data_IF_259893583946
#
_entry.id   IF_259893583946
#
_cell.length_a   1.000
_cell.length_b   1.000
_cell.length_c   1.000
_cell.angle_alpha   90.00
_cell.angle_beta   90.00
_cell.angle_gamma   90.00
#
_symmetry.space_group_name_H-M   'P 1'
#
loop_
_entity.id
_entity.type
_entity.pdbx_description
1 polymer ?
#
# COMPACT_ATOMS: atom_id res chain seq x y z
N UNK A 1 -32.86 -3.69 0.92
CA UNK A 1 -31.79 -3.78 0.01
C UNK A 1 -30.75 -3.19 0.10
N UNK A 2 -29.36 -4.16 0.15
CA UNK A 2 -28.05 -3.49 0.69
C UNK A 2 -27.12 -3.81 -0.86
N UNK A 3 -26.80 -2.42 -1.32
CA UNK A 3 -25.90 -1.89 -2.39
C UNK A 3 -24.39 -1.41 -1.85
N UNK A 4 -23.07 -2.71 -2.08
CA UNK A 4 -22.05 -1.63 -2.26
C UNK A 4 -21.74 -1.42 -3.44
N UNK A 5 -21.19 -0.09 -4.06
CA UNK A 5 -20.13 0.60 -4.96
C UNK A 5 -19.04 0.99 -4.94
N UNK A 6 -18.12 0.59 -5.81
CA UNK A 6 -16.67 0.74 -5.70
C UNK A 6 -16.60 2.08 -6.63
N UNK A 7 -15.77 2.80 -6.25
CA UNK A 7 -15.17 3.87 -7.44
C UNK A 7 -16.26 4.92 -7.85
N UNK A 8 -16.85 4.39 -8.33
CA UNK A 8 -17.89 5.09 -9.10
C UNK A 8 -19.52 4.12 -9.21
N UNK A 9 -20.20 5.16 -9.64
CA UNK A 9 -21.66 4.66 -9.22
C UNK A 9 -21.93 3.79 -10.33
N UNK A 10 -21.04 3.27 -11.79
CA UNK A 10 -21.32 2.29 -12.38
C UNK A 10 -20.12 1.06 -12.65
N UNK A 11 -19.08 1.73 -11.95
CA UNK A 11 -17.78 0.43 -12.09
C UNK A 11 -18.34 -0.92 -11.48
N UNK A 12 -18.50 -0.53 -10.01
CA UNK A 12 -18.64 -2.06 -9.39
C UNK A 12 -19.80 -1.83 -8.67
N UNK A 13 -20.96 -2.85 -8.18
CA UNK A 13 -21.88 -2.94 -8.02
C UNK A 13 -21.84 -4.11 -7.34
N UNK A 14 -22.27 -4.78 -5.82
CA UNK A 14 -22.99 -5.32 -5.11
C UNK A 14 -23.89 -5.58 -4.57
N UNK A 15 -24.75 -6.02 -4.46
CA UNK A 15 -26.08 -5.83 -3.93
C UNK A 15 -26.96 -7.04 -3.67
N UNK A 16 -28.01 -7.40 -2.47
CA UNK A 16 -28.35 -8.10 -1.95
C UNK A 16 -29.94 -7.62 -1.46
N UNK A 17 -30.35 -8.27 -2.29
CA UNK A 17 -32.42 -8.29 -1.34
C UNK A 17 -32.77 -9.28 -0.59
N UNK A 18 -33.00 -9.20 0.41
CA UNK A 18 -33.57 -9.86 1.64
C UNK A 18 -35.10 -10.73 0.96
N UNK A 19 -35.41 -9.93 0.66
CA UNK A 19 -37.02 -10.57 0.24
C UNK A 19 -36.64 -11.60 -0.84
N UNK A 20 -35.59 -11.99 -1.75
CA UNK A 20 -35.64 -12.80 -2.60
C UNK A 20 -34.21 -13.68 -1.80
N UNK A 21 -33.45 -13.33 -1.16
CA UNK A 21 -32.37 -14.19 -0.25
C UNK A 21 -31.03 -14.36 -1.87
N UNK A 22 -31.07 -13.07 -2.36
CA UNK A 22 -30.50 -12.98 -4.10
C UNK A 22 -29.30 -11.81 -3.46
N UNK A 23 -28.10 -12.15 -4.16
CA UNK A 23 -27.00 -11.51 -4.70
C UNK A 23 -27.07 -11.28 -6.08
N UNK A 24 -26.13 -10.06 -6.44
CA UNK A 24 -26.29 -9.85 -7.61
C UNK A 24 -24.87 -9.11 -7.88
N UNK A 25 -24.11 -9.11 -8.72
CA UNK A 25 -22.71 -8.86 -8.87
C UNK A 25 -22.43 -8.19 -10.18
N UNK A 26 -22.12 -6.52 -10.28
CA UNK A 26 -22.25 -6.24 -12.01
C UNK A 26 -20.75 -5.18 -11.97
N UNK A 27 -19.87 -5.48 -12.54
CA UNK A 27 -19.19 -5.31 -12.82
C UNK A 27 -17.84 -5.48 -12.30
N UNK A 28 -17.86 -6.23 -11.22
CA UNK A 28 -16.98 -6.68 -9.76
C UNK A 28 -16.16 -7.77 -10.41
N UNK A 29 -15.20 -7.53 -9.37
CA UNK A 29 -14.18 -9.13 -9.74
C UNK A 29 -14.80 -9.71 -8.32
N UNK A 30 -13.97 -11.20 -8.67
CA UNK A 30 -14.46 -12.39 -7.93
C UNK A 30 -13.43 -12.36 -6.88
N UNK A 31 -12.75 -11.41 -6.38
CA UNK A 31 -12.43 -11.05 -5.19
C UNK A 31 -13.20 -10.06 -4.20
N UNK A 32 -14.17 -9.72 -4.59
CA UNK A 32 -15.19 -9.27 -3.46
C UNK A 32 -16.15 -10.04 -3.57
N UNK A 33 -16.75 -10.00 -1.87
CA UNK A 33 -18.29 -10.84 -2.06
C UNK A 33 -18.54 -10.28 -0.51
N UNK A 34 -19.73 -10.56 0.58
CA UNK A 34 -20.15 -10.87 1.45
C UNK A 34 -18.97 -11.21 2.50
N UNK A 35 -18.50 -10.61 3.36
CA UNK A 35 -17.92 -10.91 4.31
C UNK A 35 -18.49 -12.26 5.48
N UNK A 36 -20.04 -11.92 5.69
CA UNK A 36 -20.84 -12.89 6.57
C UNK A 36 -22.45 -12.80 5.51
N UNK A 37 -23.11 -13.23 6.19
CA UNK A 37 -24.46 -13.09 5.80
C UNK A 37 -25.14 -11.40 5.70
N UNK A 38 -25.44 -11.12 4.59
CA UNK A 38 -25.64 -9.69 4.62
C UNK A 38 -27.24 -9.46 5.28
N UNK A 39 -27.83 -10.08 5.52
CA UNK A 39 -28.95 -9.95 6.37
C UNK A 39 -28.62 -9.75 7.86
N UNK A 40 -27.77 -10.28 8.08
CA UNK A 40 -27.18 -9.87 9.74
C UNK A 40 -25.65 -8.63 9.71
N UNK A 41 -25.00 -8.70 8.79
CA UNK A 41 -24.07 -7.91 8.84
C UNK A 41 -23.67 -7.50 7.18
N UNK A 42 -23.53 -6.48 6.66
CA UNK A 42 -23.46 -6.11 5.08
C UNK A 42 -21.85 -6.10 4.80
N UNK A 43 -21.16 -6.44 5.79
CA UNK A 43 -19.80 -6.43 5.51
C UNK A 43 -19.34 -6.59 3.92
N UNK A 44 -18.54 -5.69 3.29
CA UNK A 44 -17.86 -6.23 1.91
C UNK A 44 -16.56 -6.67 2.60
N UNK A 45 -16.28 -7.83 1.92
CA UNK A 45 -14.42 -8.34 1.87
C UNK A 45 -14.09 -8.81 0.42
N UNK A 46 -12.96 -7.88 0.10
CA UNK A 46 -12.23 -7.95 -1.02
C UNK A 46 -11.01 -8.77 -0.38
N UNK A 47 -10.25 -9.93 -1.38
CA UNK A 47 -9.45 -10.44 -0.73
C UNK A 47 -8.67 -11.33 -2.12
N UNK A 48 -7.85 -11.55 -2.82
CA UNK A 48 -6.88 -10.87 -2.26
C UNK A 48 -6.83 -9.24 -2.73
N UNK A 49 -6.69 -8.43 -2.24
CA UNK A 49 -6.56 -6.57 -2.59
C UNK A 49 -5.01 -6.52 -2.99
N UNK A 50 -5.80 -5.33 -4.11
CA UNK A 50 -4.36 -4.86 -5.12
C UNK A 50 -4.58 -3.47 -4.94
N UNK A 51 -3.33 -2.88 -5.45
CA UNK A 51 -3.22 -1.56 -6.12
C UNK A 51 -4.57 -0.41 -6.59
N UNK A 52 -5.59 -1.49 -7.55
CA UNK A 52 -6.95 -0.89 -8.30
C UNK A 52 -7.98 -0.50 -7.35
N UNK A 53 -7.66 -1.26 -6.03
CA UNK A 53 -8.88 -1.35 -5.23
C UNK A 53 -8.80 -0.29 -4.43
N UNK A 54 -7.99 0.27 -4.01
CA UNK A 54 -7.40 1.35 -3.94
C UNK A 54 -8.90 3.05 -4.15
N UNK A 55 -9.35 3.42 -3.24
CA UNK A 55 -10.73 4.48 -3.75
C UNK A 55 -11.69 4.59 -2.54
N UNK A 56 -12.82 5.00 -3.07
CA UNK A 56 -14.09 5.05 -2.31
C UNK A 56 -15.11 4.50 -2.47
N UNK A 57 -15.71 3.77 -1.25
CA UNK A 57 -16.89 2.73 -1.30
C UNK A 57 -17.93 3.90 -0.51
N UNK A 58 -19.18 2.86 -1.36
CA UNK A 58 -20.27 3.60 -0.72
C UNK A 58 -21.26 2.31 -0.62
N UNK A 59 -22.11 2.44 0.80
CA UNK A 59 -22.65 0.98 0.92
C UNK A 59 -24.48 2.04 0.78
N UNK A 60 -25.20 1.24 0.41
CA UNK A 60 -26.92 1.96 0.18
C UNK A 60 -27.11 1.08 1.03
N UNK A 61 -28.33 1.26 1.66
CA UNK A 61 -29.13 0.51 2.23
C UNK A 61 -30.78 1.00 2.15
N UNK A 62 -31.36 0.04 1.71
CA UNK A 62 -32.95 0.48 0.98
C UNK A 62 -34.09 -0.30 2.01
N UNK A 63 -34.42 0.56 3.28
CA UNK A 63 -35.74 -0.42 3.81
C UNK A 63 -36.73 0.35 4.19
N UNK A 64 -37.19 -0.49 4.98
CA UNK A 64 -38.98 0.38 5.15
C UNK A 64 -38.59 1.74 5.67
N UNK A 65 -37.73 1.88 6.76
CA UNK A 65 -37.53 3.19 7.74
C UNK A 65 -37.01 4.42 6.80
N UNK A 66 -36.19 3.53 5.73
CA UNK A 66 -35.72 5.13 4.57
C UNK A 66 -34.51 4.35 4.23
N UNK A 67 -33.95 5.71 3.65
CA UNK A 67 -33.18 5.37 2.87
C UNK A 67 -31.19 5.47 3.35
N UNK A 68 -30.20 4.74 3.76
CA UNK A 68 -29.35 5.48 4.23
C UNK A 68 -27.84 4.87 3.51
N UNK A 69 -26.93 5.90 2.97
CA UNK A 69 -25.83 5.51 2.74
C UNK A 69 -24.55 6.12 3.95
N UNK A 70 -23.96 5.15 3.78
CA UNK A 70 -21.99 4.91 4.50
C UNK A 70 -21.53 4.76 3.58
N UNK A 71 -20.15 5.86 3.41
CA UNK A 71 -19.11 5.75 3.24
C UNK A 71 -18.27 5.71 3.34
N UNK A 72 -16.73 5.21 2.53
CA UNK A 72 -15.61 4.42 3.33
C UNK A 72 -14.88 4.98 2.30
N UNK A 73 -13.62 4.86 2.61
CA UNK A 73 -12.51 4.99 1.37
C UNK A 73 -11.40 4.01 1.90
N UNK A 74 -10.56 3.13 0.87
CA UNK A 74 -9.74 2.05 1.21
C UNK A 74 -8.33 2.95 0.88
N UNK A 75 -7.40 2.95 1.31
CA UNK A 75 -6.35 3.31 1.13
C UNK A 75 -5.21 1.80 1.15
N UNK A 76 -4.68 1.90 -0.10
CA UNK A 76 -3.46 0.15 0.06
C UNK A 76 -2.37 0.73 0.17
N UNK A 77 -1.68 0.59 0.80
CA UNK A 77 -0.60 -0.07 1.29
C UNK A 77 0.32 -0.79 0.93
N UNK A 78 1.99 -0.38 -0.22
CA UNK A 78 2.54 -2.07 -0.91
C UNK A 78 3.74 -1.59 -0.08
N UNK A 79 4.76 -2.76 0.43
CA UNK A 79 5.72 -2.76 1.41
C UNK A 79 6.88 -2.90 -0.14
N UNK A 80 7.64 -2.07 0.20
CA UNK A 80 8.76 -1.91 -0.52
C UNK A 80 10.10 -3.34 -0.68
N UNK A 81 10.69 -3.05 -1.33
CA UNK A 81 12.00 -4.27 -1.59
C UNK A 81 12.83 -3.58 -1.26
N UNK A 82 13.66 -3.12 0.06
CA UNK A 82 14.89 -2.93 0.27
C UNK A 82 15.99 -3.57 0.15
N UNK A 83 17.24 -3.37 -0.73
CA UNK A 83 18.26 -3.51 -0.69
C UNK A 83 19.50 -2.48 -0.28
N UNK A 84 20.60 -2.82 0.10
CA UNK A 84 21.48 -1.91 0.32
C UNK A 84 23.13 -2.65 -0.09
N UNK A 85 23.77 -1.95 -1.19
CA UNK A 85 24.93 -2.50 -2.04
C UNK A 85 25.93 -1.24 -1.44
N UNK A 86 27.15 -1.82 -2.00
CA UNK A 86 28.39 -0.62 -1.53
C UNK A 86 28.94 -0.74 -3.56
N UNK A 87 29.51 0.15 -3.52
CA UNK A 87 30.52 -0.26 -5.27
C UNK A 87 32.02 0.33 -4.64
N UNK A 88 32.70 0.03 -5.53
CA UNK A 88 34.16 0.00 -4.96
C UNK A 88 34.71 1.26 -5.10
N UNK A 89 33.85 2.47 -5.05
CA UNK A 89 34.20 3.79 -5.71
C UNK A 89 33.70 4.18 -3.63
N UNK A 90 33.57 3.43 -2.41
CA UNK A 90 33.10 3.74 -1.25
C UNK A 90 31.84 4.12 -1.56
N UNK A 91 30.84 4.50 -2.15
CA UNK A 91 29.47 4.76 -2.12
C UNK A 91 28.77 3.50 -1.34
N UNK A 92 27.62 3.83 -0.73
CA UNK A 92 26.91 2.65 -0.43
C UNK A 92 25.12 3.45 -0.91
N UNK A 93 24.69 2.54 -2.00
CA UNK A 93 23.28 2.71 -2.17
C UNK A 93 22.57 1.80 -1.77
N UNK A 94 21.08 2.69 -0.93
CA UNK A 94 19.76 2.01 0.15
C UNK A 94 19.02 2.49 -0.88
N UNK A 95 18.04 1.02 -1.22
CA UNK A 95 17.22 1.68 -2.24
C UNK A 95 16.06 1.12 -1.42
N UNK A 96 15.02 1.28 -1.82
CA UNK A 96 13.30 0.82 -1.12
C UNK A 96 12.40 0.97 -2.19
N UNK A 97 12.19 -0.02 -3.07
CA UNK A 97 11.92 -0.38 -4.43
C UNK A 97 10.63 -0.47 -4.23
N UNK A 98 9.50 0.38 -5.10
CA UNK A 98 8.05 0.16 -5.12
C UNK A 98 7.18 0.50 -4.30
N UNK A 99 7.43 0.98 -3.19
CA UNK A 99 6.53 1.00 -2.08
C UNK A 99 5.72 2.09 -2.43
N UNK A 100 4.03 1.75 -1.56
CA UNK A 100 3.69 2.72 -1.32
C UNK A 100 3.23 2.80 -0.24
N UNK A 101 3.05 4.03 0.90
CA UNK A 101 3.75 5.30 -0.29
C UNK A 101 4.95 5.16 0.02
N UNK A 102 6.21 6.29 -0.02
CA UNK A 102 7.34 5.74 -0.42
C UNK A 102 7.74 5.67 1.20
N UNK A 103 9.17 5.43 0.98
CA UNK A 103 9.36 4.85 2.55
C UNK A 103 10.41 6.00 2.66
N UNK A 104 10.75 5.92 3.61
CA UNK A 104 12.01 6.81 3.96
C UNK A 104 13.18 6.30 4.94
N UNK A 105 13.67 6.71 4.33
CA UNK A 105 15.29 5.87 4.23
C UNK A 105 16.44 7.11 5.52
N UNK A 106 17.26 6.80 5.41
CA UNK A 106 18.29 6.94 6.66
C UNK A 106 19.65 6.13 6.88
N UNK A 107 20.41 7.37 7.40
CA UNK A 107 21.87 6.34 7.78
C UNK A 107 22.40 6.77 8.74
N UNK A 108 23.19 5.39 9.14
CA UNK A 108 23.89 5.14 10.54
C UNK A 108 25.27 5.14 10.11
N UNK A 109 26.41 5.58 10.18
CA UNK A 109 26.52 7.00 11.12
C UNK A 109 25.60 8.04 9.73
N UNK A 110 25.31 9.02 10.47
CA UNK A 110 24.05 9.68 9.88
C UNK A 110 25.04 10.71 9.05
N UNK A 111 24.77 11.03 7.45
CA UNK A 111 25.76 12.04 7.19
C UNK A 111 24.91 13.26 6.30
N UNK A 112 25.55 14.06 6.59
CA UNK A 112 25.31 15.34 5.63
C UNK A 112 25.12 15.61 3.80
N UNK A 113 26.24 14.55 3.52
CA UNK A 113 26.44 13.81 2.56
C UNK A 113 25.75 12.89 1.42
N UNK A 114 24.57 12.99 2.00
CA UNK A 114 23.95 12.01 1.29
C UNK A 114 22.94 12.59 0.14
N UNK A 115 22.31 11.72 -0.85
CA UNK A 115 21.55 12.27 -2.19
C UNK A 115 20.73 11.37 -2.05
N UNK A 116 19.38 11.83 -2.67
CA UNK A 116 18.45 11.16 -2.71
C UNK A 116 17.25 11.92 -3.83
N UNK A 117 17.08 10.77 -4.30
CA UNK A 117 16.10 10.57 -5.73
C UNK A 117 14.95 9.40 -5.42
N UNK A 118 13.74 10.30 -6.44
CA UNK A 118 12.79 10.01 -6.39
C UNK A 118 12.27 9.23 -8.13
N UNK A 119 11.81 7.83 -8.03
CA UNK A 119 11.22 7.53 -9.20
C UNK A 119 9.77 7.51 -8.92
N UNK A 120 8.89 7.45 -9.06
CA UNK A 120 7.29 7.21 -9.12
C UNK A 120 6.84 6.47 -10.90
N UNK A 121 5.83 5.41 -10.28
CA UNK A 121 5.84 4.66 -11.00
C UNK A 121 4.33 4.79 -11.68
N UNK A 122 3.80 4.74 -12.87
CA UNK A 122 2.19 4.61 -13.11
C UNK A 122 1.08 3.48 -12.01
N UNK A 123 1.86 2.59 -11.73
CA UNK A 123 0.85 2.19 -10.71
C UNK A 123 0.82 2.44 -9.17
N UNK A 124 1.25 3.64 -9.20
CA UNK A 124 1.54 4.26 -7.64
C UNK A 124 2.24 4.24 -6.40
N UNK A 125 3.27 3.15 -6.89
CA UNK A 125 3.85 3.00 -6.31
C UNK A 125 5.86 3.81 -6.78
N UNK A 126 6.08 3.83 -5.78
CA UNK A 126 7.51 4.72 -5.51
C UNK A 126 8.88 4.08 -4.95
N UNK A 127 10.28 4.20 -5.79
CA UNK A 127 11.16 4.06 -5.73
C UNK A 127 11.83 4.90 -5.48
N UNK A 128 12.35 4.77 -3.87
CA UNK A 128 13.34 6.20 -3.61
C UNK A 128 14.91 5.19 -3.01
N UNK A 129 15.70 6.10 -3.32
CA UNK A 129 17.22 5.52 -3.22
C UNK A 129 18.20 6.99 -2.80
N UNK A 130 19.00 5.77 -2.09
CA UNK A 130 19.82 7.46 -1.12
C UNK A 130 20.85 6.82 -1.43
N UNK A 131 21.80 7.69 -1.64
CA UNK A 131 23.16 7.42 -1.79
C UNK A 131 23.73 8.38 -1.21
N UNK A 132 25.10 7.05 -0.14
CA UNK A 132 25.97 8.07 0.71
C UNK A 132 27.12 7.55 0.33
N UNK A 133 28.42 8.70 0.32
CA UNK A 133 30.08 8.53 0.14
C UNK A 133 30.52 8.42 1.69
N UNK A 134 30.84 7.40 2.08
CA UNK A 134 31.29 7.00 3.35
C UNK A 134 32.98 7.39 3.32
N UNK A 135 33.46 7.41 2.44
CA UNK A 135 35.45 8.03 2.25
C UNK A 135 35.69 8.43 3.63
N UNK A 136 35.49 8.80 4.25
CA UNK A 136 36.16 9.47 5.55
C UNK A 136 35.34 8.99 6.81
N UNK A 137 34.30 7.24 6.80
CA UNK A 137 33.91 6.85 8.06
C UNK A 137 34.77 5.52 8.54
N UNK A 138 34.92 6.17 9.83
CA UNK A 138 36.26 5.23 10.48
C UNK A 138 35.14 3.76 11.10
N UNK A 139 34.12 3.38 10.68
CA UNK A 139 33.29 2.51 10.91
C UNK A 139 33.40 1.39 9.79
N UNK A 140 33.40 -0.11 10.13
CA UNK A 140 33.56 -0.77 9.07
C UNK A 140 32.12 -0.98 8.51
N UNK A 141 30.96 -0.80 9.38
CA UNK A 141 29.38 -0.90 8.84
C UNK A 141 28.75 0.00 8.51
N UNK A 142 28.53 -0.04 7.43
CA UNK A 142 26.64 1.11 7.61
C UNK A 142 25.42 0.41 7.59
N UNK A 143 24.74 1.42 7.99
CA UNK A 143 23.62 0.78 8.33
C UNK A 143 22.57 1.68 7.75
N UNK A 144 21.27 1.30 6.70
CA UNK A 144 20.33 1.75 6.36
C UNK A 144 18.92 1.60 7.24
N UNK A 145 18.48 2.14 7.83
CA UNK A 145 17.39 1.84 8.32
C UNK A 145 16.08 2.33 7.40
N UNK A 146 14.83 1.64 7.03
CA UNK A 146 14.47 1.89 6.37
C UNK A 146 12.64 2.25 6.98
N UNK A 147 12.11 3.13 7.08
CA UNK A 147 10.38 3.24 7.59
C UNK A 147 9.70 3.64 6.43
N UNK A 148 8.62 2.41 6.85
CA UNK A 148 7.49 2.39 5.89
C UNK A 148 6.38 2.17 6.61
N UNK A 149 4.58 2.49 6.88
CA UNK A 149 3.92 2.06 7.16
C UNK A 149 3.44 0.42 7.25
N UNK A 150 3.96 -0.44 6.25
CA UNK A 150 4.03 -1.60 6.40
C UNK A 150 4.28 -2.67 7.59
N UNK A 151 5.89 -2.06 7.40
CA UNK A 151 6.88 -2.60 8.55
C UNK A 151 8.44 -1.27 8.17
N UNK A 152 9.15 -1.51 9.37
CA UNK A 152 10.40 -0.58 9.28
C UNK A 152 11.40 -1.87 9.23
N UNK A 153 12.48 -1.53 8.37
CA UNK A 153 13.66 -2.74 8.07
C UNK A 153 14.75 -2.05 8.24
N UNK A 154 15.42 -2.80 8.42
CA UNK A 154 17.34 -1.96 8.96
C UNK A 154 18.12 -2.58 8.17
N UNK A 155 18.81 -2.65 7.20
CA UNK A 155 19.86 -3.39 6.21
C UNK A 155 21.39 -2.58 7.08
N UNK A 156 22.58 -3.84 7.18
CA UNK A 156 23.67 -3.20 7.85
C UNK A 156 24.54 -4.05 6.59
N UNK A 157 25.96 -3.27 6.25
CA UNK A 157 26.71 -4.02 5.50
C UNK A 157 28.10 -3.55 5.39
N UNK A 158 28.83 -4.26 5.47
CA UNK A 158 30.46 -4.40 5.35
C UNK A 158 30.74 -3.35 4.52
N UNK A 159 31.34 -2.34 3.90
CA UNK A 159 31.92 -1.81 2.71
C UNK A 159 33.29 -2.11 2.91
N UNK A 160 34.08 -2.73 3.45
CA UNK A 160 35.85 -3.29 3.21
C UNK A 160 36.15 -4.25 1.72
N UNK A 161 37.49 -3.65 1.52
CA UNK A 161 37.69 -3.76 0.41
C UNK A 161 38.87 -5.57 0.85
#
# INVERSE_FOLDING_TARGET
MVTWKAKCSTCCLLSYRSDRNETRKVNCSERMMWKYSPDSDPALRIYPVNLGDEGSYICEVVSSEGNFDFFSSLSVTVPPTVTLTCDKSRAAVCQAAAGKPAADISWIPASNHSTEEEVHHLDGTVTRVSHIDWVNSTLPTITCPVTHPTANQTLSLSCKE
#
